data_IF_633142687257
#
_entry.id   IF_633142687257
#
_cell.length_a   1.000
_cell.length_b   1.000
_cell.length_c   1.000
_cell.angle_alpha   90.00
_cell.angle_beta   90.00
_cell.angle_gamma   90.00
#
_symmetry.space_group_name_H-M   'P 1'
#
loop_
_entity.id
_entity.type
_entity.pdbx_description
1 polymer ?
#
# COMPACT_ATOMS: atom_id res chain seq x y z
N UNK A 1 -9.52 28.31 8.09
CA UNK A 1 -9.27 29.46 7.55
C UNK A 1 -9.25 30.70 8.20
N UNK A 2 -8.64 31.72 8.41
CA UNK A 2 -8.84 32.90 9.49
C UNK A 2 -9.13 34.21 8.03
N UNK A 3 -10.24 34.59 8.41
CA UNK A 3 -10.58 35.87 7.67
C UNK A 3 -9.27 36.63 8.07
N UNK A 4 -8.45 37.44 7.25
CA UNK A 4 -7.43 38.50 8.53
C UNK A 4 -7.92 40.18 8.49
N UNK A 5 -8.57 40.30 7.65
CA UNK A 5 -9.14 41.68 8.29
C UNK A 5 -10.33 41.78 9.61
N UNK A 6 -10.69 40.51 9.23
CA UNK A 6 -12.00 40.58 11.23
C UNK A 6 -11.22 39.27 11.62
N UNK A 7 -9.98 39.02 11.68
CA UNK A 7 -9.54 37.93 12.57
C UNK A 7 -10.53 36.63 12.86
N UNK A 8 -12.01 36.56 12.46
CA UNK A 8 -12.82 35.58 12.42
C UNK A 8 -12.48 33.98 12.02
N UNK A 9 -12.08 33.04 12.76
CA UNK A 9 -12.24 31.42 12.08
C UNK A 9 -13.31 31.26 11.26
N UNK A 10 -13.35 30.71 9.99
CA UNK A 10 -14.13 29.66 9.44
C UNK A 10 -14.04 28.37 9.69
N UNK A 11 -14.04 27.43 9.84
CA UNK A 11 -13.70 25.99 9.78
C UNK A 11 -14.66 25.21 8.45
N UNK A 12 -13.63 24.86 7.69
CA UNK A 12 -13.96 24.25 6.33
C UNK A 12 -13.80 22.72 6.76
N UNK A 13 -14.16 21.62 6.38
CA UNK A 13 -13.81 20.05 6.56
C UNK A 13 -14.05 19.58 5.51
N UNK A 14 -12.99 18.94 4.74
CA UNK A 14 -12.93 18.20 3.42
C UNK A 14 -12.70 18.58 2.63
N UNK A 15 -11.72 19.77 2.33
CA UNK A 15 -11.27 20.84 1.09
C UNK A 15 -9.83 19.87 0.81
N UNK A 16 -9.76 19.62 -0.28
CA UNK A 16 -8.64 18.96 -1.50
C UNK A 16 -8.16 20.08 -1.11
N UNK A 17 -6.47 21.28 -1.53
CA UNK A 17 -6.49 21.56 -2.64
C UNK A 17 -5.32 21.17 -2.88
N UNK A 18 -5.19 21.35 -4.31
CA UNK A 18 -4.81 20.36 -5.04
C UNK A 18 -3.21 20.14 -5.26
N UNK A 19 -2.62 18.75 -5.92
CA UNK A 19 -1.95 18.36 -6.36
C UNK A 19 -0.15 18.89 -7.56
N UNK A 20 0.73 17.62 -7.73
CA UNK A 20 1.61 17.86 -8.37
C UNK A 20 1.41 17.61 -9.86
N UNK A 21 1.49 18.18 -11.02
CA UNK A 21 0.80 18.05 -12.29
C UNK A 21 2.47 17.57 -13.30
N UNK A 22 2.46 16.85 -13.69
CA UNK A 22 3.31 16.08 -15.02
C UNK A 22 3.55 17.11 -16.34
N UNK A 23 2.28 18.04 -16.43
CA UNK A 23 2.48 18.85 -17.48
C UNK A 23 1.85 20.16 -17.53
N UNK A 24 1.98 20.99 -18.61
CA UNK A 24 2.69 22.75 -18.45
C UNK A 24 1.51 23.41 -17.06
N UNK A 25 2.32 24.68 -17.27
CA UNK A 25 1.99 25.46 -16.24
C UNK A 25 0.69 25.66 -16.22
N UNK A 26 -0.29 25.60 -14.71
CA UNK A 26 -1.75 25.72 -14.76
C UNK A 26 -1.54 27.46 -15.09
N UNK A 27 -2.06 28.13 -15.44
CA UNK A 27 -2.38 29.67 -15.74
C UNK A 27 -3.61 29.72 -15.35
N UNK A 28 -3.67 30.93 -14.21
CA UNK A 28 -4.64 31.49 -13.77
C UNK A 28 -4.68 32.76 -14.40
N UNK A 29 -6.22 33.65 -14.40
CA UNK A 29 -6.79 34.60 -14.62
C UNK A 29 -7.50 34.95 -14.03
N UNK A 30 -7.34 36.17 -13.35
CA UNK A 30 -8.40 37.05 -11.99
C UNK A 30 -8.53 38.00 -12.85
N UNK A 31 -9.60 38.99 -12.11
CA UNK A 31 -9.77 40.31 -12.45
C UNK A 31 -9.76 41.38 -11.27
N UNK A 32 -9.40 42.47 -11.31
CA UNK A 32 -9.95 43.22 -10.14
C UNK A 32 -11.12 43.59 -9.73
N UNK A 33 -11.73 43.53 -8.65
CA UNK A 33 -13.18 43.91 -7.96
C UNK A 33 -14.08 45.34 -8.83
N UNK A 34 -12.94 46.44 -9.76
CA UNK A 34 -13.56 47.27 -10.40
C UNK A 34 -13.59 47.15 -11.82
N UNK A 35 -13.01 46.06 -12.48
CA UNK A 35 -12.77 45.35 -13.35
C UNK A 35 -12.09 46.02 -14.79
N UNK A 36 -11.22 46.67 -13.93
CA UNK A 36 -10.72 47.43 -14.85
C UNK A 36 -8.90 46.70 -15.17
N UNK A 37 -9.00 46.36 -14.22
CA UNK A 37 -7.23 45.26 -14.54
C UNK A 37 -7.69 43.53 -14.31
N UNK A 38 -7.02 42.69 -15.48
CA UNK A 38 -6.84 41.62 -15.93
C UNK A 38 -5.22 40.84 -15.22
N UNK A 39 -5.26 39.88 -14.18
CA UNK A 39 -3.97 39.53 -13.57
C UNK A 39 -3.49 37.99 -14.68
N UNK A 40 -2.46 37.61 -15.38
CA UNK A 40 -2.48 36.61 -15.86
C UNK A 40 -1.23 35.92 -14.60
N UNK A 41 -1.58 34.62 -14.58
CA UNK A 41 -0.28 34.28 -13.77
C UNK A 41 0.44 32.77 -14.31
N UNK A 42 1.51 32.85 -14.41
CA UNK A 42 2.01 31.47 -14.69
C UNK A 42 2.48 31.58 -13.54
N UNK A 43 2.20 29.77 -12.55
CA UNK A 43 2.52 29.32 -11.71
C UNK A 43 3.83 28.82 -11.33
N UNK A 44 5.17 28.62 -12.43
CA UNK A 44 6.54 28.70 -12.16
C UNK A 44 7.27 28.38 -13.63
N UNK A 45 8.48 29.33 -13.60
CA UNK A 45 8.43 30.21 -12.80
C UNK A 45 7.03 31.05 -12.35
N UNK A 46 7.07 32.10 -11.15
CA UNK A 46 5.56 32.34 -10.56
C UNK A 46 6.03 33.90 -11.49
N UNK A 47 5.09 34.25 -12.36
CA UNK A 47 5.26 35.24 -13.21
C UNK A 47 3.38 36.32 -12.96
N UNK A 48 3.73 37.14 -12.54
CA UNK A 48 2.31 37.84 -12.69
C UNK A 48 2.04 39.15 -12.95
N UNK A 49 1.65 39.16 -14.71
CA UNK A 49 1.18 40.53 -15.48
C UNK A 49 -0.21 41.01 -15.23
N UNK A 50 -0.18 41.76 -15.08
CA UNK A 50 -1.40 43.03 -15.27
C UNK A 50 -1.66 43.98 -16.86
N UNK A 51 -2.69 43.81 -16.93
CA UNK A 51 -3.22 43.99 -18.34
C UNK A 51 -4.41 45.09 -17.88
N UNK A 52 -3.77 46.58 -18.05
CA UNK A 52 -5.05 47.37 -18.16
C UNK A 52 -6.40 47.49 -19.35
N UNK A 53 -7.69 47.02 -18.95
CA UNK A 53 -8.16 46.89 -20.26
C UNK A 53 -8.85 47.96 -21.03
N UNK A 54 -8.25 48.81 -20.23
CA UNK A 54 -8.33 50.64 -21.47
C UNK A 54 -7.43 51.04 -21.95
N UNK A 55 -6.51 50.45 -21.53
CA UNK A 55 -5.09 51.24 -22.39
C UNK A 55 -3.89 49.42 -23.16
N UNK A 56 -4.92 48.74 -22.95
CA UNK A 56 -3.73 47.25 -23.52
C UNK A 56 -2.39 47.24 -22.95
N UNK A 57 -1.96 48.30 -21.91
CA UNK A 57 -1.21 47.99 -21.57
C UNK A 57 -0.25 47.15 -20.54
N UNK A 58 0.52 46.60 -20.73
CA UNK A 58 1.08 45.45 -19.97
C UNK A 58 2.50 45.48 -18.63
N UNK A 59 2.13 45.42 -17.50
CA UNK A 59 2.99 45.21 -16.41
C UNK A 59 3.31 44.30 -15.90
N UNK A 60 4.31 43.76 -15.67
CA UNK A 60 4.82 42.89 -14.89
C UNK A 60 4.89 43.08 -13.51
N UNK A 61 4.20 42.17 -12.41
CA UNK A 61 4.14 43.06 -10.81
C UNK A 61 5.31 41.60 -10.14
N UNK A 62 5.00 40.29 -10.77
CA UNK A 62 6.17 39.75 -10.43
C UNK A 62 6.80 39.09 -11.60
N UNK A 63 8.42 38.90 -11.81
CA UNK A 63 8.94 37.98 -12.62
C UNK A 63 10.09 37.21 -12.42
N UNK A 64 9.57 35.80 -13.13
CA UNK A 64 10.85 34.70 -12.43
C UNK A 64 10.76 34.68 -11.11
N UNK A 65 10.01 34.39 -9.97
CA UNK A 65 10.17 34.11 -9.01
C UNK A 65 9.69 33.04 -8.72
N UNK A 66 10.82 32.37 -7.55
CA UNK A 66 10.63 30.77 -7.63
C UNK A 66 9.63 30.25 -6.54
N UNK A 67 8.85 31.23 -5.59
CA UNK A 67 7.89 30.74 -5.07
C UNK A 67 6.24 30.83 -5.36
N UNK A 68 5.77 29.99 -5.29
CA UNK A 68 4.59 29.47 -5.41
C UNK A 68 3.34 30.39 -4.95
N UNK A 69 2.08 30.57 -5.68
CA UNK A 69 1.21 31.88 -5.46
C UNK A 69 0.40 30.76 -4.35
N UNK A 70 0.03 31.20 -3.21
CA UNK A 70 -1.32 30.50 -2.95
C UNK A 70 -2.41 31.58 -2.85
N UNK A 71 -2.72 33.23 -3.00
CA UNK A 71 -4.00 33.80 -3.33
C UNK A 71 -3.56 35.10 -3.27
N UNK A 72 -4.59 35.86 -3.60
CA UNK A 72 -4.41 37.38 -4.05
C UNK A 72 -5.36 37.47 -2.51
N UNK A 73 -4.83 39.15 -2.33
CA UNK A 73 -5.83 40.01 -1.34
C UNK A 73 -7.57 40.21 -2.09
N UNK A 74 -8.47 40.32 -1.73
CA UNK A 74 -9.26 40.28 -2.66
C UNK A 74 -9.64 41.32 -3.64
N UNK A 75 -8.70 42.65 -3.15
CA UNK A 75 -9.08 44.05 -3.83
C UNK A 75 -7.14 43.63 -4.58
N UNK A 76 -6.91 42.50 -5.22
CA UNK A 76 -5.93 42.30 -5.53
C UNK A 76 -4.39 43.13 -6.01
N UNK A 77 -4.58 44.08 -4.55
CA UNK A 77 -3.33 44.77 -4.48
C UNK A 77 -1.95 43.94 -3.72
N UNK A 78 -2.52 42.86 -3.22
CA UNK A 78 -1.02 42.01 -2.74
C UNK A 78 -1.32 40.29 -2.81
N UNK A 79 -0.26 39.87 -2.95
CA UNK A 79 -0.43 38.30 -3.15
C UNK A 79 0.23 37.87 -2.01
N UNK A 80 -0.22 36.60 -1.85
CA UNK A 80 0.65 35.81 -0.92
C UNK A 80 1.34 34.26 -1.84
N UNK A 81 2.57 34.52 -1.41
CA UNK A 81 3.86 33.79 -2.17
C UNK A 81 4.02 32.51 -0.84
N UNK A 82 4.52 31.03 -1.37
CA UNK A 82 5.51 30.33 -0.13
C UNK A 82 6.31 30.25 -0.91
N UNK A 83 6.76 29.65 0.15
CA UNK A 83 8.60 29.22 -0.28
C UNK A 83 9.00 28.15 0.34
N UNK A 84 8.96 26.82 -0.22
CA UNK A 84 9.87 25.45 0.31
C UNK A 84 10.57 25.07 0.22
N UNK A 85 11.58 26.13 0.73
CA UNK A 85 13.19 26.02 1.36
C UNK A 85 13.43 24.19 1.55
N UNK A 86 14.41 23.04 1.12
CA UNK A 86 14.64 21.81 1.44
C UNK A 86 15.69 22.18 2.68
N UNK A 87 14.88 20.79 3.67
CA UNK A 87 14.85 20.89 5.06
C UNK A 87 14.84 22.03 6.10
N UNK A 88 14.09 22.83 5.64
CA UNK A 88 14.02 23.88 6.41
C UNK A 88 12.56 24.47 6.55
N UNK A 89 11.96 25.17 7.16
CA UNK A 89 10.28 25.16 7.54
C UNK A 89 9.90 26.52 5.94
N UNK A 90 8.81 26.15 5.90
CA UNK A 90 8.00 26.93 4.85
C UNK A 90 8.13 28.31 5.33
N UNK A 91 8.36 28.86 4.10
CA UNK A 91 8.16 30.54 4.23
C UNK A 91 6.80 31.39 3.30
N UNK A 92 6.09 31.42 4.23
CA UNK A 92 4.94 32.51 3.90
C UNK A 92 5.29 33.76 3.61
N UNK A 93 5.09 34.57 2.48
CA UNK A 93 5.46 36.26 2.39
C UNK A 93 3.94 36.78 2.17
N UNK A 94 3.62 37.63 2.40
CA UNK A 94 2.70 38.98 1.80
C UNK A 94 3.51 39.58 1.10
N UNK A 95 3.51 40.11 -0.14
CA UNK A 95 4.00 41.07 -1.16
C UNK A 95 2.91 41.89 -1.34
N UNK A 96 3.10 43.31 -1.70
CA UNK A 96 1.97 44.19 -2.34
C UNK A 96 2.69 44.38 -3.66
N UNK A 97 1.78 44.38 -4.49
CA UNK A 97 2.38 44.13 -5.95
C UNK A 97 2.61 45.73 -6.86
N UNK A 98 2.21 46.88 -6.04
CA UNK A 98 2.83 48.20 -6.68
C UNK A 98 3.87 48.55 -5.94
N UNK A 99 4.39 48.22 -4.80
CA UNK A 99 5.29 48.98 -3.68
C UNK A 99 6.50 48.01 -4.09
N UNK A 100 6.32 46.54 -4.12
CA UNK A 100 7.06 45.39 -3.85
C UNK A 100 7.34 45.06 -2.23
N UNK A 101 6.77 45.84 -1.52
CA UNK A 101 6.71 45.79 -0.06
C UNK A 101 6.37 44.28 0.57
N UNK A 102 7.50 43.75 1.33
CA UNK A 102 7.06 42.00 2.01
C UNK A 102 7.21 41.94 3.30
N UNK A 103 6.20 41.14 3.96
CA UNK A 103 5.75 40.94 5.14
C UNK A 103 6.49 38.85 5.15
N UNK A 104 6.86 38.75 5.98
CA UNK A 104 7.19 37.26 5.86
C UNK A 104 6.55 36.42 7.18
N UNK A 105 5.51 35.64 6.94
CA UNK A 105 5.61 34.81 8.42
C UNK A 105 6.41 33.28 7.99
N UNK A 106 7.44 33.80 8.93
CA UNK A 106 8.15 32.88 9.63
C UNK A 106 7.31 32.10 10.94
N UNK A 107 7.25 30.65 10.97
CA UNK A 107 6.44 29.71 12.02
C UNK A 107 5.47 30.13 11.86
N UNK A 108 4.60 29.78 10.62
CA UNK A 108 2.89 29.18 10.25
C UNK A 108 3.30 27.99 10.63
N UNK A 109 3.13 27.59 11.59
CA UNK A 109 3.54 26.00 12.23
C UNK A 109 3.22 24.99 10.45
N UNK A 110 4.08 24.12 10.34
CA UNK A 110 3.53 22.81 9.82
C UNK A 110 2.13 22.95 9.25
N UNK A 111 1.69 24.27 7.98
CA UNK A 111 0.97 23.75 6.97
C UNK A 111 1.47 22.85 6.23
N UNK A 112 0.36 21.83 6.29
CA UNK A 112 0.85 20.24 6.12
C UNK A 112 1.42 19.91 4.96
N UNK A 113 2.53 20.10 5.09
CA UNK A 113 3.41 19.23 3.69
C UNK A 113 3.39 17.94 4.34
N UNK A 114 2.50 17.00 4.54
CA UNK A 114 2.71 15.31 4.83
C UNK A 114 3.31 15.04 3.35
N UNK A 115 4.55 14.77 3.92
CA UNK A 115 4.89 14.59 2.65
C UNK A 115 4.85 13.12 1.87
N UNK A 116 4.70 12.89 0.49
CA UNK A 116 3.50 11.99 -0.25
C UNK A 116 4.52 10.66 0.24
N UNK A 117 3.94 9.58 0.82
CA UNK A 117 4.56 8.83 1.06
C UNK A 117 5.22 7.80 -0.14
N UNK A 118 4.58 8.25 -1.43
CA UNK A 118 4.86 7.75 -2.63
C UNK A 118 6.79 8.82 -3.45
N UNK A 119 7.43 8.24 -2.97
CA UNK A 119 9.10 8.76 -3.16
C UNK A 119 9.30 7.87 -4.25
N UNK A 120 10.21 8.42 -5.16
CA UNK A 120 10.96 7.80 -6.29
C UNK A 120 11.68 6.56 -5.83
N UNK A 121 12.01 6.68 -4.77
CA UNK A 121 12.55 5.71 -3.75
C UNK A 121 11.40 4.27 -3.61
N UNK A 122 10.28 4.57 -3.20
CA UNK A 122 9.50 3.25 -2.78
C UNK A 122 9.19 3.36 -3.87
N UNK A 123 8.90 3.90 -5.09
CA UNK A 123 8.06 3.09 -6.43
C UNK A 123 9.48 2.15 -6.98
N UNK A 124 10.96 2.44 -6.74
CA UNK A 124 11.68 1.64 -7.16
C UNK A 124 11.68 0.25 -6.05
N UNK A 125 11.42 0.56 -5.02
CA UNK A 125 12.02 -0.58 -4.11
C UNK A 125 10.90 -1.67 -4.59
N UNK A 126 9.59 -1.27 -4.19
CA UNK A 126 8.49 -1.68 -5.11
C UNK A 126 9.18 -2.94 -6.06
N UNK A 127 9.37 -2.11 -7.34
CA UNK A 127 9.90 -2.69 -8.32
C UNK A 127 11.14 -3.51 -8.05
N UNK A 128 11.94 -3.26 -7.08
CA UNK A 128 13.36 -4.34 -7.17
C UNK A 128 12.58 -5.73 -6.07
N UNK A 129 11.50 -5.41 -5.55
CA UNK A 129 11.27 -6.71 -4.41
C UNK A 129 10.65 -7.76 -5.48
N UNK A 130 9.25 -6.79 -7.00
CA UNK A 130 8.71 -7.43 -7.57
C UNK A 130 10.07 -8.26 -8.58
N UNK A 131 10.42 -7.56 -9.07
CA UNK A 131 11.66 -8.12 -9.95
C UNK A 131 12.98 -9.49 -9.76
N UNK A 132 12.76 -9.43 -8.32
CA UNK A 132 13.66 -10.50 -7.93
C UNK A 132 12.86 -11.60 -7.92
N UNK A 133 11.75 -11.24 -7.72
CA UNK A 133 10.31 -12.91 -7.64
C UNK A 133 10.08 -13.27 -8.83
N UNK A 134 9.54 -12.25 -9.30
CA UNK A 134 8.97 -12.61 -10.58
C UNK A 134 8.95 -12.12 -11.90
N UNK A 135 10.13 -11.35 -11.88
CA UNK A 135 10.64 -10.87 -13.25
C UNK A 135 11.58 -12.44 -13.93
N UNK A 136 12.06 -13.32 -13.10
CA UNK A 136 12.43 -14.48 -13.90
C UNK A 136 10.94 -15.43 -14.53
N UNK A 137 10.09 -14.82 -14.36
CA UNK A 137 8.71 -16.14 -14.57
C UNK A 137 8.24 -15.18 -15.95
N UNK A 138 8.08 -13.30 -15.48
CA UNK A 138 7.61 -12.94 -16.68
C UNK A 138 8.44 -13.04 -18.02
N UNK A 139 10.08 -13.33 -17.47
CA UNK A 139 10.86 -13.47 -18.52
C UNK A 139 11.06 -14.58 -19.36
N UNK A 140 9.66 -15.83 -18.80
CA UNK A 140 10.63 -16.91 -19.14
C UNK A 140 11.91 -17.76 -18.63
N UNK A 141 12.21 -17.40 -18.19
CA UNK A 141 13.15 -17.66 -16.96
C UNK A 141 12.95 -18.77 -16.48
N UNK A 142 11.69 -19.03 -15.61
CA UNK A 142 11.63 -20.07 -14.96
C UNK A 142 9.67 -20.83 -15.29
N UNK A 143 9.44 -21.83 -15.14
CA UNK A 143 7.62 -22.07 -15.14
C UNK A 143 7.62 -22.40 -13.58
N UNK A 144 7.07 -21.65 -12.60
CA UNK A 144 6.55 -22.10 -11.98
C UNK A 144 5.28 -20.68 -12.06
N UNK A 145 4.59 -20.52 -10.40
CA UNK A 145 3.69 -19.75 -10.07
C UNK A 145 3.68 -18.67 -9.89
N UNK A 146 3.07 -17.40 -9.62
CA UNK A 146 3.34 -16.09 -8.87
C UNK A 146 3.58 -16.01 -7.71
N UNK A 147 4.80 -15.27 -7.36
CA UNK A 147 4.56 -14.65 -6.00
C UNK A 147 3.88 -13.86 -5.29
N UNK A 148 3.79 -12.82 -6.43
CA UNK A 148 3.08 -10.90 -6.39
C UNK A 148 2.06 -11.28 -7.33
N UNK A 149 2.10 -11.62 -8.58
CA UNK A 149 1.43 -11.71 -9.92
C UNK A 149 2.00 -10.89 -10.75
N UNK A 150 1.43 -11.38 -12.05
CA UNK A 150 1.98 -10.53 -13.31
C UNK A 150 2.04 -8.96 -12.94
N UNK A 151 1.95 -7.85 -12.47
CA UNK A 151 1.52 -6.24 -12.39
C UNK A 151 0.95 -6.16 -11.10
N UNK A 152 1.05 -5.16 -10.92
CA UNK A 152 0.25 -4.37 -9.73
C UNK A 152 -1.56 -3.66 -10.35
N UNK A 153 -2.09 -4.10 -9.16
CA UNK A 153 -3.99 -3.62 -9.42
C UNK A 153 -4.12 -2.36 -9.24
N UNK A 154 -3.36 -2.13 -8.02
CA UNK A 154 -4.01 -0.87 -7.45
C UNK A 154 -2.52 -0.33 -6.17
N UNK A 155 -3.03 1.27 -6.17
CA UNK A 155 -1.73 1.25 -5.36
C UNK A 155 -2.51 2.93 -3.97
N UNK A 156 -2.24 2.11 -3.37
CA UNK A 156 -3.10 3.39 -2.40
C UNK A 156 -2.23 3.99 -0.95
N UNK A 157 -3.10 5.35 -0.27
CA UNK A 157 -2.20 5.85 0.97
C UNK A 157 -3.49 5.39 1.83
N UNK A 158 -2.84 4.25 2.81
CA UNK A 158 -3.25 3.80 4.01
C UNK A 158 -3.07 4.81 5.45
N UNK A 159 -3.49 5.01 6.37
CA UNK A 159 -3.34 5.65 7.23
C UNK A 159 -2.62 4.86 8.22
N UNK A 160 -1.24 5.44 9.22
CA UNK A 160 -0.50 4.52 9.72
C UNK A 160 0.29 5.10 10.89
N UNK A 161 0.00 5.22 12.28
CA UNK A 161 0.38 6.45 13.15
C UNK A 161 1.59 6.61 13.29
N UNK A 162 2.37 5.65 12.80
CA UNK A 162 4.36 5.85 13.21
C UNK A 162 4.79 6.63 11.65
N UNK A 163 3.52 6.27 10.73
CA UNK A 163 4.54 7.49 9.05
C UNK A 163 4.21 8.28 9.14
N UNK A 164 5.74 8.88 8.50
CA UNK A 164 5.63 10.32 8.21
C UNK A 164 4.58 11.19 7.77
N UNK A 165 4.15 12.06 8.14
CA UNK A 165 2.93 12.51 7.52
C UNK A 165 1.16 11.16 8.31
N UNK A 166 1.31 10.39 8.96
CA UNK A 166 0.33 9.61 9.20
C UNK A 166 -0.11 8.64 8.30
N UNK A 167 0.57 8.69 7.07
CA UNK A 167 0.11 8.21 5.78
C UNK A 167 1.43 6.76 5.45
N UNK A 168 1.12 5.70 4.95
CA UNK A 168 1.95 4.82 4.27
C UNK A 168 1.50 4.30 2.78
N UNK A 169 2.59 4.72 2.03
CA UNK A 169 1.91 4.28 0.89
C UNK A 169 2.31 2.18 0.37
N UNK A 170 0.87 1.83 0.11
CA UNK A 170 0.79 0.70 -0.19
C UNK A 170 0.62 0.39 -1.85
N UNK A 171 1.13 -0.76 -2.31
CA UNK A 171 0.76 -1.41 -4.13
C UNK A 171 0.53 -2.53 -3.95
N UNK A 172 -0.91 -3.01 -4.57
CA UNK A 172 -1.25 -4.30 -4.27
C UNK A 172 -1.11 -4.97 -5.39
N UNK A 173 -1.21 -6.34 -5.35
CA UNK A 173 -0.92 -7.25 -6.17
C UNK A 173 -1.91 -8.67 -5.95
N UNK A 174 -1.69 -9.19 -7.21
CA UNK A 174 -2.80 -10.22 -6.91
C UNK A 174 -2.95 -11.02 -5.53
N UNK A 175 -1.47 -11.43 -4.96
CA UNK A 175 -1.33 -12.14 -4.49
C UNK A 175 -0.74 -11.65 -2.49
N UNK A 176 -0.75 -10.71 -2.42
CA UNK A 176 -0.14 -9.44 -1.64
C UNK A 176 -0.49 -8.32 -1.95
N UNK A 177 0.09 -7.61 -1.17
CA UNK A 177 0.39 -5.64 -0.95
C UNK A 177 2.06 -5.91 -0.51
N UNK A 178 2.58 -5.19 -0.82
CA UNK A 178 4.19 -4.04 -0.36
C UNK A 178 3.40 -2.78 -0.09
N UNK A 179 4.07 -2.75 1.12
CA UNK A 179 4.00 -1.11 1.54
C UNK A 179 5.19 -0.66 2.22
N UNK A 180 5.54 0.39 2.35
CA UNK A 180 6.73 1.53 2.78
C UNK A 180 6.26 2.37 3.84
N UNK A 181 6.19 2.04 5.13
CA UNK A 181 5.84 2.99 6.28
C UNK A 181 6.81 4.37 6.43
N UNK A 182 8.21 4.55 6.46
CA UNK A 182 9.11 5.14 6.36
C UNK A 182 9.34 5.35 5.01
N UNK A 183 9.18 6.29 4.15
CA UNK A 183 10.24 6.35 2.65
C UNK A 183 11.27 6.99 3.25
N UNK A 184 11.99 7.60 4.12
CA UNK A 184 13.60 8.25 4.65
C UNK A 184 13.92 6.57 5.25
N UNK A 185 13.47 5.88 5.47
CA UNK A 185 14.24 4.71 5.79
C UNK A 185 15.22 4.14 5.31
N UNK A 186 16.15 3.42 5.80
CA UNK A 186 17.02 2.39 5.40
C UNK A 186 16.45 1.23 3.83
N UNK A 187 16.66 2.25 2.62
CA UNK A 187 17.12 1.44 1.83
C UNK A 187 16.95 0.09 1.51
N UNK A 188 18.44 -0.50 2.28
CA UNK A 188 18.97 -1.46 2.55
C UNK A 188 18.26 -2.74 2.92
N UNK A 189 18.06 -2.24 3.79
CA UNK A 189 17.04 -3.13 4.94
C UNK A 189 15.81 -4.20 3.85
N UNK A 190 16.12 -5.54 4.43
CA UNK A 190 15.24 -6.34 3.89
C UNK A 190 13.85 -6.30 3.77
N UNK A 191 13.66 -5.06 5.22
CA UNK A 191 12.32 -4.99 5.72
C UNK A 191 11.77 -3.01 5.21
N UNK A 192 12.56 -2.54 4.68
CA UNK A 192 12.39 -1.54 3.89
C UNK A 192 11.14 -1.34 2.94
N UNK A 193 10.35 -2.64 2.73
CA UNK A 193 9.40 -2.80 1.96
C UNK A 193 8.76 -4.11 3.00
N UNK A 194 7.61 -3.94 3.52
CA UNK A 194 7.21 -4.69 4.24
C UNK A 194 6.14 -5.30 3.46
N UNK A 195 4.85 -6.24 3.93
CA UNK A 195 4.04 -6.83 3.39
C UNK A 195 2.93 -6.77 4.49
N UNK A 196 1.50 -6.08 4.49
CA UNK A 196 0.85 -5.93 5.63
C UNK A 196 0.28 -7.65 6.21
N UNK A 197 -0.57 -7.30 7.22
CA UNK A 197 -0.66 -8.92 8.04
C UNK A 197 -2.39 -9.22 7.46
N UNK A 198 -1.68 -9.03 6.18
CA UNK A 198 -2.96 -9.37 5.23
C UNK A 198 -4.30 -10.73 5.50
N UNK A 199 -3.77 -12.04 6.02
CA UNK A 199 -4.68 -12.76 6.38
C UNK A 199 -5.18 -12.73 8.16
N UNK A 200 -4.00 -11.93 8.77
CA UNK A 200 -4.27 -12.45 9.88
C UNK A 200 -5.54 -10.78 10.37
N UNK A 201 -5.53 -9.98 9.82
CA UNK A 201 -6.22 -9.00 9.53
C UNK A 201 -7.98 -9.62 8.81
N UNK A 202 -7.69 -10.32 7.75
CA UNK A 202 -9.15 -10.62 7.05
C UNK A 202 -9.68 -11.72 7.87
N UNK A 203 -8.81 -12.55 8.81
CA UNK A 203 -8.91 -13.48 9.57
C UNK A 203 -9.94 -13.25 11.04
N UNK A 204 -8.95 -11.91 12.15
CA UNK A 204 -9.44 -11.08 13.23
C UNK A 204 -10.39 -9.63 12.58
N UNK A 205 -10.43 -9.31 11.71
CA UNK A 205 -11.30 -8.54 11.65
C UNK A 205 -10.64 -6.94 12.15
N UNK A 206 -9.43 -7.45 12.52
CA UNK A 206 -8.66 -6.00 13.24
C UNK A 206 -7.76 -5.20 11.65
N UNK A 207 -8.37 -4.33 11.59
CA UNK A 207 -7.61 -3.69 10.20
C UNK A 207 -6.44 -3.07 11.45
N UNK A 208 -5.41 -3.11 10.82
CA UNK A 208 -3.86 -2.35 11.29
C UNK A 208 -4.23 -0.50 11.09
N UNK A 209 -3.36 0.05 11.81
CA UNK A 209 -3.61 1.63 11.14
C UNK A 209 -2.42 1.99 12.28
N UNK A 210 -1.36 1.29 12.68
CA UNK A 210 -0.50 1.62 13.14
C UNK A 210 0.21 0.06 14.09
N UNK A 211 0.87 0.69 14.64
CA UNK A 211 2.10 -0.65 15.19
C UNK A 211 1.27 -1.54 16.50
N UNK A 212 0.46 -0.49 16.91
CA UNK A 212 -0.21 -0.76 18.17
C UNK A 212 -1.33 -0.83 18.09
N UNK A 213 -2.16 -0.04 16.81
CA UNK A 213 -3.42 0.32 16.62
C UNK A 213 -4.22 -0.34 15.50
N UNK A 214 -5.91 -0.26 15.42
CA UNK A 214 -6.48 -1.29 15.10
C UNK A 214 -8.00 -0.56 14.94
N UNK A 215 -8.49 -0.46 13.78
CA UNK A 215 -10.03 -0.11 13.69
C UNK A 215 -11.00 -1.86 13.53
N UNK A 216 -11.41 -1.82 14.26
CA UNK A 216 -12.13 -3.60 14.53
C UNK A 216 -13.45 -3.39 13.22
N UNK A 217 -13.82 -3.89 12.54
CA UNK A 217 -13.93 -4.32 11.49
C UNK A 217 -15.19 -6.06 11.77
N UNK A 218 -15.76 -6.26 10.64
CA UNK A 218 -16.38 -7.78 10.68
C UNK A 218 -15.35 -8.71 10.12
N UNK A 219 -15.10 -9.90 10.59
CA UNK A 219 -14.14 -10.85 9.92
C UNK A 219 -14.75 -10.76 8.25
N UNK A 220 -13.73 -11.35 7.49
CA UNK A 220 -13.99 -11.31 6.11
C UNK A 220 -14.37 -12.51 5.48
N UNK A 221 -15.76 -12.40 5.19
CA UNK A 221 -17.15 -13.94 5.16
C UNK A 221 -16.65 -14.11 3.22
N UNK A 222 -15.76 -14.10 2.97
CA UNK A 222 -14.90 -14.92 1.19
C UNK A 222 -14.36 -15.91 1.20
N UNK A 223 -14.23 -17.00 0.68
CA UNK A 223 -13.65 -18.01 0.71
C UNK A 223 -11.96 -18.01 0.65
N UNK A 224 -11.32 -18.48 1.37
CA UNK A 224 -9.79 -18.46 1.75
C UNK A 224 -9.50 -18.85 -0.01
N UNK A 225 -9.37 -19.91 -0.46
CA UNK A 225 -8.99 -20.45 -1.31
C UNK A 225 -10.45 -21.24 -2.79
N UNK A 226 -9.81 -21.13 -4.10
CA UNK A 226 -11.22 -21.83 -4.69
C UNK A 226 -12.04 -20.44 -5.00
N UNK A 227 -13.03 -20.84 -5.88
CA UNK A 227 -13.68 -20.31 -6.65
C UNK A 227 -14.37 -19.41 -5.84
N UNK A 228 -15.12 -18.20 -6.39
CA UNK A 228 -15.51 -17.05 -5.36
C UNK A 228 -16.70 -17.67 -5.19
N UNK A 229 -17.31 -18.51 -5.95
CA UNK A 229 -19.14 -19.21 -5.37
C UNK A 229 -18.70 -20.67 -4.23
N UNK A 230 -17.90 -21.06 -4.29
CA UNK A 230 -17.53 -22.07 -3.71
C UNK A 230 -18.18 -21.87 -2.28
N UNK A 231 -19.27 -22.97 -1.96
CA UNK A 231 -19.63 -23.23 -0.93
C UNK A 231 -19.21 -24.36 0.17
N UNK A 232 -18.11 -24.83 0.07
CA UNK A 232 -17.57 -25.90 0.81
C UNK A 232 -16.39 -25.40 2.08
N UNK A 233 -15.31 -24.97 1.00
CA UNK A 233 -14.09 -24.77 1.65
C UNK A 233 -14.82 -23.48 2.69
N UNK A 234 -13.96 -23.13 4.08
CA UNK A 234 -13.70 -22.17 5.14
C UNK A 234 -13.54 -20.91 4.29
N UNK A 235 -13.99 -20.09 5.31
CA UNK A 235 -14.06 -18.57 5.01
C UNK A 235 -13.02 -17.86 6.08
N UNK A 236 -12.52 -16.75 5.58
CA UNK A 236 -11.47 -16.34 6.53
C UNK A 236 -12.10 -15.92 7.68
N UNK A 237 -13.23 -15.70 7.86
CA UNK A 237 -14.03 -15.43 9.41
C UNK A 237 -13.73 -16.76 10.32
N UNK A 238 -14.22 -17.98 9.58
CA UNK A 238 -14.42 -19.11 9.97
C UNK A 238 -13.09 -20.14 10.70
N UNK A 239 -12.00 -19.35 10.04
CA UNK A 239 -10.73 -19.22 10.93
C UNK A 239 -10.27 -18.71 12.38
N UNK A 240 -11.44 -17.85 12.39
CA UNK A 240 -10.95 -16.89 13.89
C UNK A 240 -10.76 -18.16 15.04
N UNK A 241 -11.48 -18.79 15.54
CA UNK A 241 -11.49 -20.29 16.08
C UNK A 241 -10.26 -20.84 15.82
N UNK A 242 -9.42 -21.09 15.46
CA UNK A 242 -8.38 -21.90 15.46
C UNK A 242 -7.13 -20.75 14.94
N UNK A 243 -7.53 -19.62 15.61
CA UNK A 243 -5.60 -19.02 15.80
C UNK A 243 -4.94 -19.13 17.04
N UNK A 244 -5.86 -20.09 17.70
CA UNK A 244 -5.28 -20.81 19.58
C UNK A 244 -5.68 -22.20 19.19
N UNK A 245 -5.70 -23.03 18.42
CA UNK A 245 -5.72 -24.18 17.77
C UNK A 245 -4.18 -24.65 18.58
N UNK A 246 -4.49 -26.15 19.26
CA UNK A 246 -2.57 -26.44 19.76
C UNK A 246 -1.70 -26.89 18.24
N UNK A 247 -0.33 -27.01 18.69
CA UNK A 247 0.21 -27.17 17.40
C UNK A 247 0.41 -28.77 17.00
N UNK A 248 -0.23 -29.11 15.88
CA UNK A 248 0.06 -30.10 15.01
C UNK A 248 2.09 -30.76 15.73
N UNK A 249 1.93 -31.90 16.58
CA UNK A 249 3.30 -32.50 16.64
C UNK A 249 3.98 -32.92 15.72
N UNK A 250 5.31 -32.41 15.54
CA UNK A 250 5.85 -32.43 14.26
C UNK A 250 6.46 -33.87 13.98
N UNK A 251 6.39 -34.57 12.48
CA UNK A 251 6.24 -35.71 12.25
C UNK A 251 5.30 -36.47 12.35
N UNK A 252 3.89 -35.97 12.62
CA UNK A 252 2.72 -36.37 12.51
C UNK A 252 2.15 -36.45 11.70
N UNK A 253 1.47 -37.24 10.48
CA UNK A 253 0.41 -37.26 9.18
C UNK A 253 -0.80 -36.64 9.69
N UNK A 254 -0.42 -35.29 8.51
CA UNK A 254 -1.59 -34.30 8.87
C UNK A 254 -3.19 -34.84 8.03
N UNK A 255 -3.81 -35.42 8.77
CA UNK A 255 -5.05 -36.16 8.64
C UNK A 255 -6.73 -34.81 8.93
N UNK A 256 -6.18 -33.91 9.66
CA UNK A 256 -7.48 -33.05 10.16
C UNK A 256 -7.83 -32.45 8.71
N UNK A 257 -9.02 -32.32 8.64
CA UNK A 257 -10.17 -31.73 7.78
C UNK A 257 -10.86 -30.42 8.37
N UNK A 258 -11.01 -29.25 7.55
CA UNK A 258 -11.77 -28.08 8.03
C UNK A 258 -12.87 -27.79 7.01
N UNK A 259 -14.39 -27.66 7.17
CA UNK A 259 -15.30 -27.14 6.29
C UNK A 259 -15.45 -25.85 6.56
N UNK A 260 -16.29 -25.22 5.97
CA UNK A 260 -17.13 -24.13 5.73
C UNK A 260 -16.89 -23.43 7.14
N UNK A 261 -17.83 -23.58 8.11
CA UNK A 261 -18.13 -23.43 9.26
C UNK A 261 -16.83 -23.20 10.29
N UNK A 262 -15.70 -23.79 9.79
CA UNK A 262 -14.30 -24.18 10.40
C UNK A 262 -14.46 -24.86 11.32
N UNK A 263 -15.36 -26.02 11.32
CA UNK A 263 -15.51 -27.22 11.95
C UNK A 263 -14.09 -27.73 11.64
N UNK A 264 -13.63 -28.54 12.84
CA UNK A 264 -12.68 -29.30 12.39
C UNK A 264 -13.22 -31.56 12.47
N UNK A 265 -12.53 -31.64 10.97
CA UNK A 265 -12.56 -33.56 11.01
C UNK A 265 -11.89 -33.95 10.96
N UNK A 266 -11.92 -34.96 10.87
CA UNK A 266 -10.62 -36.36 10.75
C UNK A 266 -10.59 -36.84 9.18
N UNK A 267 -9.80 -37.34 8.92
CA UNK A 267 -9.72 -38.36 7.58
C UNK A 267 -9.37 -37.75 6.28
N UNK A 268 -8.90 -36.60 6.76
CA UNK A 268 -8.23 -35.97 5.04
C UNK A 268 -7.18 -36.77 4.37
N UNK A 269 -7.13 -36.48 3.07
CA UNK A 269 -5.99 -37.17 2.19
C UNK A 269 -4.95 -37.52 2.69
N UNK A 270 -4.25 -37.07 3.60
CA UNK A 270 -2.93 -37.21 4.08
C UNK A 270 -1.89 -37.17 2.79
N UNK A 271 -0.48 -37.70 3.61
CA UNK A 271 0.83 -38.18 2.76
C UNK A 271 1.47 -36.56 2.60
N UNK A 272 0.99 -36.21 3.66
CA UNK A 272 1.92 -34.68 4.31
C UNK A 272 1.96 -35.04 5.53
N UNK A 273 3.16 -34.33 6.12
CA UNK A 273 3.52 -34.03 7.55
C UNK A 273 3.95 -32.82 8.23
N UNK A 274 3.40 -32.93 9.67
CA UNK A 274 3.91 -31.43 10.26
C UNK A 274 5.83 -31.57 10.32
N UNK A 275 6.35 -30.32 9.95
CA UNK A 275 8.03 -30.33 9.74
C UNK A 275 8.18 -30.04 10.73
N UNK A 276 7.58 -28.46 11.06
CA UNK A 276 8.84 -27.54 12.04
C UNK A 276 7.75 -26.65 12.81
N UNK A 277 7.78 -26.98 13.65
CA UNK A 277 7.14 -25.75 15.34
C UNK A 277 7.71 -24.57 14.72
N UNK A 278 6.90 -23.43 14.68
CA UNK A 278 7.41 -21.74 14.80
C UNK A 278 6.65 -21.45 15.87
N UNK A 279 7.99 -20.99 16.65
CA UNK A 279 7.88 -20.54 18.63
C UNK A 279 7.04 -19.24 18.42
N UNK A 280 7.61 -18.02 17.67
CA UNK A 280 7.00 -17.15 17.47
C UNK A 280 5.13 -17.20 17.81
N UNK A 281 4.48 -17.76 17.06
CA UNK A 281 3.00 -18.18 16.71
C UNK A 281 2.59 -19.45 16.93
N UNK A 282 3.38 -20.55 17.72
CA UNK A 282 3.15 -21.60 18.54
C UNK A 282 2.14 -22.44 17.87
N UNK A 283 2.51 -22.38 15.67
CA UNK A 283 2.17 -23.17 15.21
C UNK A 283 3.26 -23.92 13.92
N UNK A 284 2.55 -25.31 13.71
CA UNK A 284 3.61 -26.12 13.04
C UNK A 284 3.02 -25.69 11.43
N UNK A 285 4.00 -26.11 10.61
CA UNK A 285 4.37 -25.78 9.22
C UNK A 285 3.99 -27.30 8.29
N UNK A 286 3.39 -27.31 7.30
CA UNK A 286 3.16 -28.92 6.81
C UNK A 286 4.41 -28.97 5.87
N UNK A 287 5.31 -29.87 5.84
CA UNK A 287 6.16 -30.33 5.26
C UNK A 287 6.18 -30.18 4.05
N UNK A 288 5.17 -30.02 2.71
CA UNK A 288 4.94 -29.36 1.19
C UNK A 288 5.66 -27.57 1.67
N UNK A 289 4.83 -27.47 2.26
CA UNK A 289 4.73 -25.77 2.47
C UNK A 289 6.37 -25.20 3.15
N UNK A 290 6.97 -26.13 4.18
CA UNK A 290 8.07 -26.08 5.04
C UNK A 290 9.46 -26.02 3.38
N UNK A 291 9.09 -26.89 2.76
CA UNK A 291 9.81 -27.40 1.06
C UNK A 291 9.69 -26.34 0.56
N UNK A 292 8.41 -25.79 0.31
CA UNK A 292 8.00 -24.47 -1.05
C UNK A 292 8.87 -23.38 -0.27
N UNK A 293 8.81 -22.85 1.59
CA UNK A 293 9.24 -21.96 1.53
C UNK A 293 10.66 -21.29 1.37
N UNK A 294 11.75 -22.89 1.39
CA UNK A 294 12.98 -23.19 1.76
C UNK A 294 13.48 -23.81 0.02
N UNK A 295 12.23 -23.26 -0.81
CA UNK A 295 13.21 -23.66 -2.09
C UNK A 295 14.09 -22.52 -3.01
N UNK A 296 14.71 -23.11 -3.95
CA UNK A 296 15.76 -22.52 -4.46
C UNK A 296 15.15 -22.54 -6.11
N UNK A 297 15.69 -21.53 -6.86
CA UNK A 297 15.85 -21.47 -8.15
C UNK A 297 16.22 -19.64 -8.92
N UNK A 298 16.05 -19.94 -10.17
CA UNK A 298 16.12 -18.18 -10.58
C UNK A 298 15.44 -17.11 -10.10
N UNK A 299 16.37 -16.53 -9.54
CA UNK A 299 15.99 -15.24 -9.05
C UNK A 299 16.85 -13.96 -9.92
N UNK A 300 16.06 -12.73 -9.88
CA UNK A 300 17.00 -11.36 -10.22
C UNK A 300 17.72 -10.77 -8.78
N UNK A 301 19.01 -10.51 -9.04
CA UNK A 301 20.12 -10.21 -8.25
C UNK A 301 19.80 -8.35 -8.15
N UNK A 302 19.25 -7.65 -9.33
CA UNK A 302 19.07 -6.62 -9.21
C UNK A 302 20.09 -6.41 -11.19
N UNK A 303 20.86 -7.11 -11.52
CA UNK A 303 21.53 -6.96 -12.82
C UNK A 303 21.87 -8.59 -13.90
N UNK A 304 21.73 -9.68 -12.56
CA UNK A 304 21.52 -11.03 -13.53
C UNK A 304 20.86 -11.77 -13.07
N UNK A 305 19.82 -12.94 -13.92
CA UNK A 305 19.65 -14.08 -13.20
C UNK A 305 20.31 -14.91 -12.33
N UNK A 306 20.28 -15.18 -11.51
CA UNK A 306 21.20 -16.24 -10.47
C UNK A 306 20.15 -17.14 -9.34
N UNK A 307 20.77 -18.09 -9.84
CA UNK A 307 20.25 -19.17 -8.75
C UNK A 307 20.12 -19.24 -7.52
N UNK A 308 18.98 -18.77 -6.49
CA UNK A 308 19.37 -18.53 -5.29
C UNK A 308 17.60 -18.77 -4.13
N UNK A 309 17.80 -18.64 -2.94
CA UNK A 309 16.28 -18.53 -2.67
C UNK A 309 14.84 -18.13 -3.08
N UNK A 310 13.77 -18.74 -2.85
CA UNK A 310 12.73 -18.34 -3.57
C UNK A 310 12.70 -16.98 -2.09
N UNK A 311 12.31 -17.31 -0.86
CA UNK A 311 12.05 -16.47 -0.38
C UNK A 311 13.75 -16.39 0.99
N UNK A 312 14.09 -15.10 0.86
CA UNK A 312 14.85 -14.88 1.78
C UNK A 312 14.63 -13.11 2.50
N UNK A 313 14.52 -13.19 3.59
CA UNK A 313 13.92 -14.45 4.70
C UNK A 313 13.10 -15.17 4.73
N UNK A 314 13.08 -16.48 4.99
CA UNK A 314 12.17 -17.31 4.55
C UNK A 314 10.72 -17.04 4.67
N UNK A 315 10.19 -16.57 5.72
CA UNK A 315 9.21 -15.95 6.16
C UNK A 315 8.24 -14.26 5.46
N UNK A 316 9.35 -13.87 5.01
CA UNK A 316 9.37 -12.55 4.18
C UNK A 316 8.01 -12.31 3.33
N UNK A 317 7.82 -13.59 2.45
CA UNK A 317 6.13 -13.27 1.75
C UNK A 317 5.37 -13.78 2.53
N UNK A 318 5.03 -14.64 3.29
CA UNK A 318 3.80 -15.21 4.24
C UNK A 318 3.60 -14.79 6.02
N UNK A 319 5.12 -14.17 6.47
CA UNK A 319 5.41 -14.03 7.71
C UNK A 319 4.85 -15.09 7.97
N UNK A 320 4.87 -15.35 9.76
CA UNK A 320 4.90 -16.76 10.45
C UNK A 320 3.52 -17.36 10.55
N UNK A 321 2.89 -18.57 10.38
CA UNK A 321 2.22 -19.58 10.68
C UNK A 321 0.91 -19.02 11.58
N UNK A 322 -0.42 -18.88 11.27
CA UNK A 322 -1.88 -18.51 12.73
C UNK A 322 -2.22 -19.88 12.57
N UNK A 323 -2.01 -20.69 12.15
CA UNK A 323 -3.31 -21.87 12.02
C UNK A 323 -2.56 -23.17 11.42
N UNK A 324 -3.35 -24.32 11.88
CA UNK A 324 -2.38 -25.27 11.44
C UNK A 324 -2.84 -25.41 10.44
N UNK A 325 -2.01 -26.97 9.21
CA UNK A 325 -2.72 -27.13 8.08
C UNK A 325 -4.11 -28.28 8.15
N UNK A 326 -4.59 -27.77 7.27
CA UNK A 326 -6.18 -28.61 7.59
C UNK A 326 -6.80 -29.01 6.12
N UNK A 327 -6.93 -30.19 5.23
CA UNK A 327 -7.44 -30.86 4.46
C UNK A 327 -9.09 -29.72 4.37
N UNK A 328 -9.32 -29.32 3.18
CA UNK A 328 -10.33 -28.88 2.83
C UNK A 328 -10.88 -29.45 1.20
N UNK A 329 -12.25 -29.54 1.31
CA UNK A 329 -12.92 -29.71 -0.18
C UNK A 329 -13.42 -28.35 -0.79
N UNK A 330 -12.48 -27.66 -1.84
CA UNK A 330 -12.59 -26.83 -2.64
C UNK A 330 -13.02 -26.75 -3.69
N UNK A 331 -13.86 -25.99 -4.54
CA UNK A 331 -14.44 -25.80 -5.81
C UNK A 331 -12.81 -25.05 -6.73
N UNK A 332 -12.53 -25.50 -7.48
CA UNK A 332 -11.37 -24.73 -8.38
C UNK A 332 -11.41 -25.36 -9.86
N UNK A 333 -11.51 -23.93 -10.53
CA UNK A 333 -12.08 -23.76 -11.88
C UNK A 333 -13.08 -24.97 -11.84
N UNK A 334 -14.06 -24.48 -11.25
CA UNK A 334 -15.40 -25.52 -11.69
C UNK A 334 -15.37 -27.13 -10.62
N UNK A 335 -14.28 -27.61 -10.73
CA UNK A 335 -14.12 -28.99 -10.05
C UNK A 335 -13.95 -28.64 -8.52
N UNK A 336 -14.36 -29.59 -7.48
CA UNK A 336 -14.16 -29.76 -6.11
C UNK A 336 -12.86 -30.86 -6.20
N UNK A 337 -12.11 -30.43 -5.42
CA UNK A 337 -10.40 -30.88 -5.45
C UNK A 337 -10.40 -30.74 -3.54
N UNK A 338 -9.64 -31.77 -2.71
CA UNK A 338 -8.98 -32.18 -2.09
C UNK A 338 -7.77 -30.84 -2.37
N UNK A 339 -7.63 -29.99 -1.61
CA UNK A 339 -6.55 -29.07 -1.17
C UNK A 339 -6.33 -29.08 0.58
N UNK A 340 -4.73 -28.65 0.50
CA UNK A 340 -4.44 -28.80 1.90
C UNK A 340 -4.32 -27.09 1.79
N UNK A 341 -4.86 -26.73 3.21
CA UNK A 341 -4.86 -25.38 3.66
C UNK A 341 -3.63 -25.01 4.32
N UNK A 342 -3.19 -24.02 5.14
CA UNK A 342 -2.20 -23.39 5.53
C UNK A 342 -1.97 -21.87 5.91
N UNK A 343 -2.73 -20.72 6.75
CA UNK A 343 -3.02 -19.81 6.79
C UNK A 343 -1.39 -19.07 7.65
N UNK A 344 -0.74 -18.07 7.28
CA UNK A 344 0.35 -17.57 7.76
C UNK A 344 -0.12 -15.58 8.08
N UNK A 345 0.93 -15.47 8.37
CA UNK A 345 0.10 -13.53 8.78
C UNK A 345 -0.46 -12.66 7.37
N UNK A 346 0.40 -13.24 6.57
CA UNK A 346 0.30 -12.51 5.48
C UNK A 346 -0.41 -13.07 4.34
N UNK A 347 -0.18 -14.55 4.23
CA UNK A 347 -0.69 -14.79 2.97
C UNK A 347 -1.29 -16.36 3.56
N UNK A 348 -2.18 -16.94 2.99
CA UNK A 348 -2.46 -18.47 2.80
C UNK A 348 -1.84 -19.70 1.79
N UNK A 349 -1.33 -20.24 1.99
CA UNK A 349 -0.90 -21.51 1.35
C UNK A 349 -1.84 -22.78 0.93
N UNK A 350 -1.50 -23.00 -0.11
CA UNK A 350 -2.61 -24.15 -0.59
C UNK A 350 -1.62 -25.03 -1.30
N UNK A 351 -1.76 -26.96 -0.61
CA UNK A 351 -1.07 -27.72 -1.71
C UNK A 351 -2.22 -28.20 -2.42
N UNK A 352 -2.16 -29.04 -3.74
CA UNK A 352 -2.95 -29.82 -4.34
C UNK A 352 -2.24 -30.91 -4.85
N UNK A 353 -2.20 -31.85 -4.50
CA UNK A 353 -0.85 -33.13 -4.88
C UNK A 353 -1.02 -33.46 -6.40
N UNK A 354 -2.51 -33.44 -7.15
CA UNK A 354 -2.71 -33.02 -8.50
C UNK A 354 -2.50 -32.58 -9.51
N UNK A 355 -1.51 -31.31 -8.98
CA UNK A 355 -1.54 -30.47 -9.73
C UNK A 355 -0.37 -30.51 -10.59
N UNK A 356 0.36 -30.09 -11.64
CA UNK A 356 1.87 -30.53 -12.34
C UNK A 356 2.83 -29.68 -11.37
N UNK A 357 3.98 -30.08 -11.35
CA UNK A 357 4.97 -30.04 -10.81
C UNK A 357 5.32 -28.15 -11.24
N UNK A 358 5.42 -27.20 -9.97
CA UNK A 358 5.37 -26.14 -9.88
C UNK A 358 4.21 -25.16 -9.48
N UNK A 359 3.27 -26.23 -9.90
CA UNK A 359 1.80 -25.44 -9.49
C UNK A 359 1.25 -26.43 -8.14
N UNK A 360 2.32 -27.22 -7.41
CA UNK A 360 1.39 -27.94 -6.51
C UNK A 360 1.07 -26.95 -5.20
N UNK A 361 2.00 -26.21 -5.09
CA UNK A 361 1.79 -25.25 -3.54
C UNK A 361 1.68 -23.90 -4.69
N UNK A 362 0.78 -23.25 -4.03
CA UNK A 362 0.10 -21.96 -4.85
C UNK A 362 -0.25 -21.32 -3.80
N UNK A 363 -0.06 -19.66 -3.56
CA UNK A 363 -0.46 -18.19 -2.23
C UNK A 363 -2.23 -18.44 -3.41
N UNK A 364 -2.68 -18.17 -2.42
CA UNK A 364 -4.13 -17.37 -2.57
C UNK A 364 -4.07 -15.96 -3.29
N UNK A 365 -5.26 -15.55 -4.03
CA UNK A 365 -5.35 -14.25 -4.62
C UNK A 365 -5.63 -12.96 -3.20
N UNK A 366 -4.87 -13.51 -2.37
CA UNK A 366 -5.22 -12.56 -0.94
C UNK A 366 -4.95 -10.86 -0.84
N UNK A 367 -4.45 -10.64 -2.16
CA UNK A 367 -4.27 -8.98 -2.68
C UNK A 367 -5.67 -8.37 -2.88
N UNK A 368 -6.12 -9.42 -3.41
CA UNK A 368 -7.41 -9.26 -4.10
C UNK A 368 -8.65 -9.35 -2.98
N UNK A 369 -8.57 -10.39 -2.10
CA UNK A 369 -9.32 -10.22 -0.94
C UNK A 369 -9.45 -9.14 -0.37
N UNK A 370 -8.12 -8.51 -0.55
CA UNK A 370 -8.04 -8.40 1.14
C UNK A 370 -7.98 -6.48 0.67
N UNK A 371 -7.92 -6.24 -0.69
CA UNK A 371 -8.61 -5.13 -1.12
C UNK A 371 -9.88 -4.77 -1.43
N UNK A 372 -10.65 -5.72 -1.91
CA UNK A 372 -12.21 -5.99 -1.25
C UNK A 372 -12.80 -6.14 -0.30
N UNK A 373 -11.94 -6.58 0.82
CA UNK A 373 -12.83 -6.47 2.34
C UNK A 373 -12.19 -5.14 2.95
N UNK A 374 -11.18 -4.15 2.12
CA UNK A 374 -11.20 -2.66 2.87
C UNK A 374 -11.83 -1.45 2.36
N UNK A 375 -12.03 -2.13 1.10
CA UNK A 375 -12.42 -0.93 0.57
C UNK A 375 -13.79 -0.72 -0.13
N UNK A 376 -14.50 -2.16 0.09
CA UNK A 376 -15.78 -2.90 -1.03
C UNK A 376 -16.73 -2.85 -0.47
N UNK A 377 -16.85 -2.01 1.41
CA UNK A 377 -17.98 -1.89 2.08
C UNK A 377 -18.12 -3.05 3.33
#
# INVERSE_FOLDING_TARGET
MLNIDTLQERVYKNVPVGFPSSRLPAYAVTVDPQGRFVYTVQSYPTTITRIDLQSDARTALLSNDHRMILTFSPDRSRVALVDTPYGQPTVTSVRELATGTEARFTNVGWLAWEASPFTPPTLQAWDRVWNREDLPVAAGKVSRTWVWGPAPFATEQELFDQAPGGRRAVRYFDKSRMEVTNPGGDQSSPWYVTNGLLVRELISGQLQVGENRYIDREPAGMPVTGDPDDANGPIYASLRALLTAPPVPVGSEIRATIDRQGTVGGNGRGGVSAAILVGETNHTVADVFWTYLNSQGPVWDGANFVDGRLFDPTFFATGFPITEPYWTRVKVAGQVKDVLLQCFERRCLTYTPDNPDGWKVEMGNVGQHYHRWRYGG
#
